data_IF_419353528420
#
_entry.id   IF_419353528420
#
_cell.length_a   1.000
_cell.length_b   1.000
_cell.length_c   1.000
_cell.angle_alpha   90.00
_cell.angle_beta   90.00
_cell.angle_gamma   90.00
#
_symmetry.space_group_name_H-M   'P 1'
#
loop_
_entity.id
_entity.type
_entity.pdbx_description
1 polymer ?
#
# COMPACT_ATOMS: atom_id res chain seq x y z
N UNK A 1 29.43 34.91 3.65
CA UNK A 1 29.40 33.45 3.98
C UNK A 1 30.32 32.23 3.76
N UNK A 2 30.78 31.44 4.38
CA UNK A 2 31.11 30.83 4.28
C UNK A 2 31.16 29.74 2.75
N UNK A 3 31.73 29.14 2.25
CA UNK A 3 31.63 28.81 0.42
C UNK A 3 30.75 27.50 0.73
N UNK A 4 30.99 27.17 1.73
CA UNK A 4 30.66 25.91 2.25
C UNK A 4 28.92 25.93 2.50
N UNK A 5 28.63 26.46 3.11
CA UNK A 5 27.51 26.86 3.22
C UNK A 5 26.58 27.33 2.36
N UNK A 6 27.59 27.79 1.10
CA UNK A 6 26.44 28.33 0.12
C UNK A 6 25.46 27.24 -0.74
N UNK A 7 27.31 26.24 -1.03
CA UNK A 7 27.02 25.09 -1.47
C UNK A 7 26.08 24.21 -0.97
N UNK A 8 25.80 24.03 0.35
CA UNK A 8 24.78 23.06 0.83
C UNK A 8 23.31 24.23 0.90
N UNK A 9 23.55 25.26 1.00
CA UNK A 9 22.05 25.88 0.40
C UNK A 9 21.50 25.85 -0.59
N UNK A 10 21.98 26.20 -1.92
CA UNK A 10 22.06 25.80 -3.51
C UNK A 10 21.79 23.92 -3.77
N UNK A 11 22.24 23.25 -2.92
CA UNK A 11 22.08 22.06 -2.91
C UNK A 11 20.43 21.45 -2.47
N UNK A 12 19.95 22.45 -1.17
CA UNK A 12 18.61 22.14 -0.85
C UNK A 12 17.67 23.00 -1.47
N UNK A 13 18.15 23.85 -1.99
CA UNK A 13 16.92 24.94 -3.49
C UNK A 13 16.75 23.97 -4.50
N UNK A 14 18.17 23.50 -4.91
CA UNK A 14 18.05 22.60 -6.41
C UNK A 14 16.84 21.02 -6.13
N UNK A 15 17.53 20.43 -5.03
CA UNK A 15 16.67 19.35 -4.78
C UNK A 15 14.97 19.67 -4.25
N UNK A 16 14.73 20.56 -3.58
CA UNK A 16 13.27 21.36 -3.58
C UNK A 16 12.62 21.60 -4.68
N UNK A 17 13.36 21.94 -5.85
CA UNK A 17 12.74 22.39 -7.29
C UNK A 17 12.74 21.12 -7.79
N UNK A 18 13.42 20.46 -7.70
CA UNK A 18 13.25 19.35 -8.40
C UNK A 18 12.30 18.08 -7.84
N UNK A 19 11.87 18.36 -6.94
CA UNK A 19 10.64 17.72 -5.86
C UNK A 19 9.43 18.39 -6.50
N UNK A 20 9.40 19.69 -6.72
CA UNK A 20 8.19 20.46 -6.79
C UNK A 20 7.88 20.48 -8.09
N UNK A 21 9.10 20.08 -9.56
CA UNK A 21 9.00 19.87 -11.07
C UNK A 21 8.65 18.77 -10.59
N UNK A 22 9.07 17.49 -10.32
CA UNK A 22 8.24 16.28 -10.61
C UNK A 22 7.16 15.94 -9.52
N UNK A 23 6.55 16.83 -9.16
CA UNK A 23 5.03 16.25 -8.37
C UNK A 23 4.26 17.25 -9.35
N UNK A 24 4.54 18.14 -10.03
CA UNK A 24 3.69 18.95 -10.71
C UNK A 24 3.54 17.86 -12.06
N UNK A 25 4.51 17.54 -12.48
CA UNK A 25 4.47 16.49 -13.54
C UNK A 25 3.60 15.33 -13.68
N UNK A 26 4.09 14.60 -12.39
CA UNK A 26 3.66 13.15 -11.91
C UNK A 26 1.68 13.81 -11.37
N UNK A 27 1.55 14.65 -11.09
CA UNK A 27 0.20 15.25 -11.12
C UNK A 27 -0.61 15.52 -12.15
N UNK A 28 -0.31 16.07 -13.14
CA UNK A 28 -0.40 16.22 -14.89
C UNK A 28 -0.39 14.72 -15.34
N UNK A 29 0.26 13.67 -15.16
CA UNK A 29 0.27 12.95 -15.98
C UNK A 29 -0.92 11.70 -15.34
N UNK A 30 -0.31 11.38 -13.99
CA UNK A 30 -1.68 11.03 -13.40
C UNK A 30 -3.15 10.64 -12.83
N UNK A 31 -2.98 12.29 -13.04
CA UNK A 31 -4.78 12.87 -11.44
C UNK A 31 -5.95 12.50 -12.87
N UNK A 32 -5.68 12.13 -14.24
CA UNK A 32 -6.48 11.75 -15.21
C UNK A 32 -6.93 10.50 -15.15
N UNK A 33 -6.31 10.01 -15.10
CA UNK A 33 -6.30 8.74 -14.67
C UNK A 33 -6.89 7.85 -13.33
N UNK A 34 -6.57 8.33 -12.25
CA UNK A 34 -7.09 8.53 -11.42
C UNK A 34 -7.94 8.62 -11.26
N UNK A 35 -8.64 10.04 -11.63
CA UNK A 35 -10.38 10.26 -11.49
C UNK A 35 -11.06 9.39 -12.07
N UNK A 36 -10.26 8.79 -13.17
CA UNK A 36 -11.01 7.90 -14.20
C UNK A 36 -11.46 6.50 -13.91
N UNK A 37 -10.38 5.95 -13.37
CA UNK A 37 -10.34 4.68 -12.49
C UNK A 37 -11.03 4.69 -11.14
N UNK A 38 -11.04 6.05 -10.59
CA UNK A 38 -12.22 5.81 -9.42
C UNK A 38 -13.72 6.22 -9.56
N UNK A 39 -13.74 6.62 -11.00
CA UNK A 39 -14.79 6.58 -11.11
C UNK A 39 -15.60 5.48 -11.56
N UNK A 40 -14.90 4.67 -12.22
CA UNK A 40 -15.18 3.47 -13.00
C UNK A 40 -15.40 2.49 -11.72
N UNK A 41 -14.54 2.64 -10.52
CA UNK A 41 -14.76 1.98 -9.39
C UNK A 41 -15.85 2.20 -8.59
N UNK A 42 -16.53 3.62 -8.18
CA UNK A 42 -17.33 4.08 -8.04
C UNK A 42 -18.78 3.49 -8.88
N UNK A 43 -18.88 3.60 -10.27
CA UNK A 43 -19.69 2.94 -10.74
C UNK A 43 -20.29 0.97 -10.25
N UNK A 44 -19.18 0.53 -10.74
CA UNK A 44 -18.99 -1.02 -10.10
C UNK A 44 -19.84 -1.25 -9.10
N UNK A 45 -19.01 -0.18 -7.74
CA UNK A 45 -19.36 -0.67 -6.47
C UNK A 45 -21.03 -0.02 -6.37
N UNK A 46 -22.04 0.74 -7.42
CA UNK A 46 -23.00 1.08 -7.07
C UNK A 46 -23.68 -0.26 -7.97
N UNK A 47 -23.55 -0.38 -8.63
CA UNK A 47 -24.32 -1.79 -9.53
C UNK A 47 -24.09 -2.81 -8.70
N UNK A 48 -23.29 -3.15 -7.99
CA UNK A 48 -23.21 -4.22 -7.15
C UNK A 48 -24.18 -4.03 -5.71
N UNK A 49 -24.12 -2.80 -5.48
CA UNK A 49 -25.03 -2.28 -4.40
C UNK A 49 -26.42 -2.11 -4.56
N UNK A 50 -27.04 -1.87 -5.53
CA UNK A 50 -28.18 -2.24 -6.30
C UNK A 50 -28.47 -3.28 -6.68
N UNK A 51 -27.89 -4.68 -7.58
CA UNK A 51 -27.66 -6.19 -7.82
C UNK A 51 -28.12 -6.75 -6.75
N UNK A 52 -27.61 -6.81 -5.69
CA UNK A 52 -27.70 -7.49 -4.39
C UNK A 52 -28.41 -6.85 -3.28
N UNK A 53 -28.80 -5.59 -3.74
CA UNK A 53 -29.39 -4.99 -2.44
C UNK A 53 -28.89 -4.82 -1.07
N UNK A 54 -27.76 -4.08 -1.55
CA UNK A 54 -26.71 -4.34 0.13
C UNK A 54 -27.42 -2.43 0.36
N UNK A 55 -26.91 -2.64 2.02
CA UNK A 55 -26.71 -1.11 2.84
C UNK A 55 -25.53 -1.10 2.35
N UNK A 56 -25.18 0.50 2.56
CA UNK A 56 -23.71 0.81 2.47
C UNK A 56 -22.80 0.31 3.40
N UNK A 57 -23.39 -0.10 4.85
CA UNK A 57 -22.22 -0.59 5.90
C UNK A 57 -22.26 -2.31 5.34
N UNK A 58 -23.29 -3.21 5.00
CA UNK A 58 -22.79 -4.29 4.95
C UNK A 58 -21.79 -3.93 3.68
N UNK A 59 -21.69 -3.15 2.56
CA UNK A 59 -20.70 -3.28 1.72
C UNK A 59 -19.23 -2.53 2.38
N UNK A 60 -19.17 -1.74 3.77
CA UNK A 60 -18.03 -1.50 4.05
C UNK A 60 -17.27 -2.62 4.51
N UNK A 61 -18.21 -3.64 5.21
CA UNK A 61 -18.13 -4.72 5.92
C UNK A 61 -17.32 -6.18 5.11
N UNK A 62 -18.40 -6.12 4.17
CA UNK A 62 -17.76 -6.96 2.66
C UNK A 62 -16.21 -6.35 2.05
N UNK A 63 -16.13 -5.01 2.09
CA UNK A 63 -14.60 -4.70 1.48
C UNK A 63 -13.45 -5.14 2.79
N UNK A 64 -13.83 -4.60 3.97
CA UNK A 64 -13.04 -5.13 5.05
C UNK A 64 -12.49 -6.77 5.03
N UNK A 65 -13.25 -7.50 4.89
CA UNK A 65 -13.10 -9.12 4.29
C UNK A 65 -12.38 -9.38 3.26
N UNK A 66 -12.77 -8.75 2.12
CA UNK A 66 -12.15 -9.18 0.93
C UNK A 66 -10.71 -8.51 1.51
N UNK A 67 -10.47 -7.24 1.66
CA UNK A 67 -8.81 -6.64 2.11
C UNK A 67 -8.12 -7.80 2.97
N UNK A 68 -8.95 -8.44 4.15
CA UNK A 68 -8.22 -9.18 4.78
C UNK A 68 -8.04 -10.44 4.25
N UNK A 69 -9.02 -11.23 3.64
CA UNK A 69 -8.52 -12.23 2.58
C UNK A 69 -7.52 -11.99 1.45
N UNK A 70 -7.32 -10.90 1.11
CA UNK A 70 -6.15 -10.42 0.15
C UNK A 70 -4.81 -10.71 0.95
N UNK A 71 -4.71 -10.49 1.80
CA UNK A 71 -3.94 -10.57 2.69
C UNK A 71 -3.32 -12.18 3.49
N UNK A 72 -4.46 -13.10 3.27
CA UNK A 72 -4.62 -14.60 3.82
C UNK A 72 -4.58 -15.20 2.47
N UNK A 73 -4.39 -14.58 1.05
CA UNK A 73 -4.47 -15.56 0.09
C UNK A 73 -3.10 -15.13 -0.30
N UNK A 74 -2.05 -13.91 -0.27
CA UNK A 74 -0.66 -14.33 0.26
C UNK A 74 -0.31 -15.87 1.28
N UNK A 75 -0.98 -16.77 1.26
CA UNK A 75 -0.70 -17.39 2.59
C UNK A 75 0.18 -18.08 2.65
N UNK A 76 1.49 -18.45 1.95
CA UNK A 76 2.91 -18.88 1.93
C UNK A 76 3.94 -17.98 2.17
N UNK A 77 3.78 -16.63 2.14
CA UNK A 77 4.32 -15.35 2.30
C UNK A 77 5.18 -14.98 3.66
N UNK A 78 5.07 -16.52 4.39
CA UNK A 78 6.03 -16.26 5.48
C UNK A 78 6.36 -18.15 6.03
N UNK A 79 6.88 -18.74 5.04
CA UNK A 79 8.00 -19.41 4.98
C UNK A 79 9.02 -19.84 4.94
N UNK A 80 10.30 -19.97 4.86
CA UNK A 80 11.67 -19.83 4.99
C UNK A 80 12.04 -18.83 3.86
N UNK A 81 11.58 -19.35 2.83
CA UNK A 81 11.57 -18.09 1.42
C UNK A 81 11.17 -16.95 1.07
N UNK A 82 10.03 -16.77 1.68
CA UNK A 82 9.15 -15.65 2.19
C UNK A 82 9.96 -14.87 2.83
N UNK A 83 10.45 -15.37 4.01
CA UNK A 83 11.35 -14.66 5.59
C UNK A 83 12.76 -14.17 4.82
N UNK A 84 13.53 -15.25 4.29
CA UNK A 84 14.83 -15.00 3.49
C UNK A 84 14.66 -13.93 2.60
N UNK A 85 13.56 -13.74 1.36
CA UNK A 85 13.23 -12.74 0.37
C UNK A 85 13.28 -11.15 1.11
N UNK A 86 12.62 -11.12 2.14
CA UNK A 86 11.92 -10.18 2.96
C UNK A 86 13.43 -9.68 3.64
N UNK A 87 14.29 -10.33 4.20
CA UNK A 87 15.61 -9.90 4.90
C UNK A 87 16.50 -9.25 3.64
N UNK A 88 16.41 -9.89 2.32
CA UNK A 88 17.43 -9.35 1.24
C UNK A 88 16.81 -8.02 0.77
N UNK A 89 15.34 -7.66 0.64
CA UNK A 89 14.84 -6.71 0.39
C UNK A 89 14.97 -5.03 1.48
N UNK A 90 15.03 -5.72 2.82
CA UNK A 90 15.44 -4.84 4.27
C UNK A 90 16.80 -4.21 3.83
N UNK A 91 17.45 -5.16 3.66
CA UNK A 91 19.42 -5.18 3.50
C UNK A 91 19.64 -4.12 2.50
N UNK A 92 18.47 -4.31 1.51
CA UNK A 92 18.85 -3.80 -0.37
C UNK A 92 17.79 -2.50 -0.02
N UNK A 93 17.68 -2.13 0.65
CA UNK A 93 16.76 -0.59 0.93
C UNK A 93 15.45 -0.63 -0.38
N UNK A 94 15.11 -2.00 -1.03
CA UNK A 94 14.16 -1.71 -2.00
C UNK A 94 13.03 -1.75 -1.40
N UNK A 95 12.75 -2.26 -0.62
CA UNK A 95 11.40 -2.01 0.55
C UNK A 95 10.05 -2.28 -0.10
N UNK A 96 9.44 -3.55 -0.64
CA UNK A 96 8.42 -3.69 -1.35
C UNK A 96 7.64 -3.67 0.20
N UNK A 97 6.99 -2.81 0.57
CA UNK A 97 5.82 -3.07 1.48
C UNK A 97 4.76 -3.82 1.65
N UNK A 98 4.51 -4.51 0.67
CA UNK A 98 3.57 -5.62 0.42
C UNK A 98 3.36 -6.81 0.83
N UNK A 99 4.94 -6.94 1.98
CA UNK A 99 5.02 -7.98 2.93
C UNK A 99 4.13 -7.50 4.40
N UNK A 100 4.04 -6.12 4.37
CA UNK A 100 3.52 -5.55 5.49
C UNK A 100 2.08 -5.35 6.35
N UNK A 101 1.41 -5.54 5.06
CA UNK A 101 0.00 -5.09 5.21
C UNK A 101 -1.07 -6.79 5.80
N UNK A 102 -0.61 -7.37 6.98
CA UNK A 102 -1.16 -7.98 7.50
C UNK A 102 -1.42 -7.61 8.85
N UNK A 103 -2.71 -6.98 9.66
CA UNK A 103 -3.00 -6.90 10.72
C UNK A 103 -3.64 -7.69 11.24
N UNK A 104 -3.45 -8.92 11.44
CA UNK A 104 -4.07 -10.49 11.32
C UNK A 104 -3.08 -11.87 12.28
N UNK A 105 -2.06 -11.45 12.26
CA UNK A 105 -1.62 -12.93 12.59
C UNK A 105 -1.33 -13.03 14.09
N UNK A 106 -2.90 -13.03 15.14
CA UNK A 106 -2.80 -13.11 16.05
C UNK A 106 -2.85 -14.88 16.31
N UNK A 107 -1.75 -15.37 16.94
CA UNK A 107 -1.12 -16.36 17.21
C UNK A 107 -2.06 -17.27 17.78
N UNK A 108 -2.83 -18.39 16.93
CA UNK A 108 -3.64 -18.98 17.53
C UNK A 108 -2.48 -20.46 16.91
N UNK A 109 -1.50 -20.60 17.60
CA UNK A 109 -1.02 -21.80 18.69
C UNK A 109 -0.70 -22.00 19.72
N UNK A 110 -2.06 -21.81 20.75
CA UNK A 110 -2.08 -22.40 21.77
C UNK A 110 -3.01 -23.15 22.02
N UNK A 111 -2.98 -24.50 23.06
CA UNK A 111 -3.71 -25.53 22.56
C UNK A 111 -3.84 -25.88 21.12
N UNK A 112 -3.38 -26.91 21.18
CA UNK A 112 -4.09 -28.41 21.95
C UNK A 112 -2.79 -29.23 22.49
N UNK A 113 -3.04 -28.55 23.90
CA UNK A 113 -1.95 -30.44 24.63
C UNK A 113 -2.69 -31.38 24.85
N UNK A 114 -2.21 -32.47 24.85
CA UNK A 114 -2.25 -33.36 25.59
C UNK A 114 -3.74 -34.56 25.69
N UNK A 115 -4.18 -35.67 24.77
CA UNK A 115 -4.81 -36.36 25.18
C UNK A 115 -3.63 -37.24 24.65
#
# INVERSE_FOLDING_TARGET
MKRQNVRTLALIICTLTYLLVGAAVFDALESKEETTQKRKLDNEKSKLIDKYNLTNDSFGELETVVLQLKAHKAEEQWEFAGSFYFAITVITTIGKSACFFSPGFKLKRKVDGEI
#
